data_IF_970872051177
#
_entry.id   IF_970872051177
#
_cell.length_a   1.000
_cell.length_b   1.000
_cell.length_c   1.000
_cell.angle_alpha   90.00
_cell.angle_beta   90.00
_cell.angle_gamma   90.00
#
_symmetry.space_group_name_H-M   'P 1'
#
loop_
_entity.id
_entity.type
_entity.pdbx_description
1 polymer ?
#
# COMPACT_ATOMS: atom_id res chain seq x y z
N UNK A 1 -7.93 30.99 -8.74
CA UNK A 1 -7.48 29.11 -8.68
C UNK A 1 -6.49 28.64 -7.91
N UNK A 2 -6.47 28.52 -6.44
CA UNK A 2 -5.15 27.98 -5.76
C UNK A 2 -5.58 27.08 -4.71
N UNK A 3 -6.41 25.97 -4.88
CA UNK A 3 -6.79 24.99 -3.62
C UNK A 3 -5.50 23.78 -4.37
N UNK A 4 -4.52 24.49 -4.34
CA UNK A 4 -2.92 23.60 -4.16
C UNK A 4 -2.98 22.22 -3.10
N UNK A 5 -3.83 21.38 -4.00
CA UNK A 5 -3.95 19.95 -3.24
C UNK A 5 -2.81 19.39 -2.66
N UNK A 6 -2.49 19.86 -1.79
CA UNK A 6 -0.89 19.44 -0.88
C UNK A 6 -1.02 17.99 0.10
N UNK A 7 -0.95 17.00 -0.60
CA UNK A 7 -0.82 15.61 0.24
C UNK A 7 0.64 15.68 0.81
N UNK A 8 0.23 15.24 2.62
CA UNK A 8 1.39 15.80 3.53
C UNK A 8 1.97 15.17 3.09
N UNK A 9 2.35 13.74 3.24
CA UNK A 9 3.30 12.84 2.69
C UNK A 9 3.07 12.38 1.56
N UNK A 10 3.41 13.37 0.29
CA UNK A 10 3.00 13.10 -1.29
C UNK A 10 3.73 11.86 -1.66
N UNK A 11 5.40 11.86 -1.35
CA UNK A 11 6.31 10.71 -2.30
C UNK A 11 5.54 9.41 -1.14
N UNK A 12 5.59 8.85 -0.13
CA UNK A 12 4.99 7.95 0.68
C UNK A 12 3.80 7.58 0.47
N UNK A 13 2.88 8.58 -0.34
CA UNK A 13 1.85 8.09 -0.40
C UNK A 13 1.56 7.68 -1.79
N UNK A 14 2.53 8.05 -2.89
CA UNK A 14 2.81 7.50 -4.43
C UNK A 14 3.40 5.80 -4.26
N UNK A 15 4.37 5.88 -3.16
CA UNK A 15 5.00 4.61 -3.29
C UNK A 15 4.02 3.77 -2.88
N UNK A 16 3.27 3.73 -1.92
CA UNK A 16 2.35 3.37 -1.48
C UNK A 16 1.40 2.58 -2.13
N UNK A 17 0.78 3.62 -2.41
CA UNK A 17 -0.35 3.52 -4.08
C UNK A 17 0.59 2.44 -5.10
N UNK A 18 1.48 3.29 -5.49
CA UNK A 18 2.63 2.25 -6.94
C UNK A 18 2.30 0.98 -6.02
N UNK A 19 3.06 1.02 -4.78
CA UNK A 19 2.82 -0.58 -4.18
C UNK A 19 1.72 -1.43 -4.56
N UNK A 20 0.15 -1.02 -4.14
CA UNK A 20 -0.80 -1.40 -4.01
C UNK A 20 -1.01 -1.82 -5.71
N UNK A 21 -0.83 -1.00 -6.78
CA UNK A 21 -1.22 -1.08 -7.81
C UNK A 21 -0.25 -2.17 -8.27
N UNK A 22 1.39 -2.22 -8.09
CA UNK A 22 1.58 -3.25 -8.82
C UNK A 22 1.31 -4.48 -8.11
N UNK A 23 1.36 -4.77 -7.11
CA UNK A 23 0.39 -6.38 -6.36
C UNK A 23 -1.09 -6.31 -7.36
N UNK A 24 -1.89 -5.53 -7.53
CA UNK A 24 -2.99 -5.27 -8.50
C UNK A 24 -2.97 -6.01 -9.62
N UNK A 25 -2.31 -5.63 -10.10
CA UNK A 25 -1.76 -5.52 -11.72
C UNK A 25 -1.18 -6.72 -11.70
N UNK A 26 -0.66 -7.88 -10.44
CA UNK A 26 0.35 -9.05 -10.96
C UNK A 26 -0.65 -10.11 -10.58
N UNK A 27 -1.97 -9.69 -9.55
CA UNK A 27 -2.36 -10.79 -8.89
C UNK A 27 -4.10 -11.02 -9.98
N UNK A 28 -4.28 -9.57 -10.58
CA UNK A 28 -5.25 -9.56 -10.38
C UNK A 28 -7.22 -9.69 -9.50
N UNK A 29 -8.02 -9.39 -10.02
CA UNK A 29 -9.08 -9.40 -9.07
C UNK A 29 -9.65 -11.10 -8.46
N UNK A 30 -10.44 -11.58 -7.13
CA UNK A 30 -10.64 -12.65 -7.24
C UNK A 30 -10.11 -13.16 -5.82
N UNK A 31 -8.71 -12.78 -6.08
CA UNK A 31 -7.94 -13.43 -4.43
C UNK A 31 -8.86 -13.07 -3.20
N UNK A 32 -8.09 -13.70 -2.39
CA UNK A 32 -9.05 -13.24 -0.85
C UNK A 32 -8.06 -12.26 -0.02
N UNK A 33 -8.67 -11.61 0.67
CA UNK A 33 -7.42 -10.54 1.06
C UNK A 33 -6.14 -10.77 1.88
N UNK A 34 -6.29 -11.97 2.66
CA UNK A 34 -5.36 -12.35 2.94
C UNK A 34 -3.90 -12.84 1.57
N UNK A 35 -4.30 -13.00 0.48
CA UNK A 35 -3.16 -13.02 -0.26
C UNK A 35 -2.90 -11.80 -0.87
N UNK A 36 -3.45 -11.44 -0.78
CA UNK A 36 -3.25 -9.85 -1.19
C UNK A 36 -2.47 -8.84 -0.59
N UNK A 37 -2.90 -9.28 1.01
CA UNK A 37 -1.89 -9.11 2.44
C UNK A 37 -0.34 -9.65 2.01
N UNK A 38 -0.52 -10.59 2.41
CA UNK A 38 0.71 -11.63 1.64
C UNK A 38 1.61 -10.47 0.78
N UNK A 39 1.17 -10.64 -0.56
CA UNK A 39 1.76 -10.15 -1.60
C UNK A 39 2.29 -8.71 -1.50
N UNK A 40 1.62 -7.24 -0.53
CA UNK A 40 1.98 -6.35 -0.31
C UNK A 40 2.71 -6.65 0.76
N UNK A 41 3.23 -7.58 1.32
CA UNK A 41 3.94 -7.23 2.55
C UNK A 41 5.30 -7.79 1.71
N UNK A 42 5.30 -8.54 0.70
CA UNK A 42 6.59 -8.66 -0.11
C UNK A 42 7.21 -7.65 -1.05
N UNK A 43 6.19 -7.10 -0.81
CA UNK A 43 6.64 -5.78 -2.14
C UNK A 43 6.92 -4.75 -1.50
N UNK A 44 6.43 -4.21 -0.08
CA UNK A 44 6.88 -3.35 1.00
C UNK A 44 8.43 -3.64 1.74
N UNK A 45 8.50 -5.22 1.47
CA UNK A 45 9.96 -5.25 1.77
C UNK A 45 10.91 -5.02 0.94
N UNK A 46 10.50 -5.61 -0.13
CA UNK A 46 11.60 -4.46 -1.68
C UNK A 46 11.74 -3.53 -1.68
N UNK A 47 10.76 -2.99 -1.24
CA UNK A 47 10.98 -1.10 -1.33
C UNK A 47 11.15 -0.85 -0.51
N UNK A 48 11.40 -1.38 0.83
CA UNK A 48 11.92 -0.94 1.94
C UNK A 48 10.90 0.15 2.94
N UNK A 49 9.76 -0.07 2.46
CA UNK A 49 8.96 0.34 3.13
C UNK A 49 8.75 0.06 4.57
N UNK A 50 8.39 0.78 5.47
CA UNK A 50 8.42 0.51 7.32
C UNK A 50 7.10 0.19 7.42
N UNK A 51 6.55 -1.09 7.74
CA UNK A 51 5.14 -1.66 8.27
C UNK A 51 4.58 -2.66 8.92
N UNK A 52 3.58 -2.54 9.86
CA UNK A 52 3.50 -3.78 10.52
C UNK A 52 2.30 -4.22 10.16
N UNK A 53 2.15 -5.36 10.16
CA UNK A 53 0.85 -6.75 9.85
C UNK A 53 0.13 -6.77 10.90
N UNK A 54 -1.02 -6.36 10.22
CA UNK A 54 -2.34 -6.80 11.14
C UNK A 54 -1.99 -5.83 12.83
N UNK A 55 -2.13 -5.13 12.68
CA UNK A 55 -2.20 -4.58 13.84
C UNK A 55 -3.46 -4.38 14.69
N UNK A 56 -3.78 -4.66 15.80
CA UNK A 56 -4.68 -4.85 16.75
C UNK A 56 -5.00 -3.25 16.81
N UNK A 57 -6.58 -2.95 16.48
CA UNK A 57 -7.07 -1.59 17.18
C UNK A 57 -7.18 -1.54 18.34
N UNK A 58 -6.81 -0.38 18.87
CA UNK A 58 -6.93 -0.07 20.17
C UNK A 58 -8.06 0.93 20.31
N UNK A 59 -9.68 0.41 20.67
CA UNK A 59 -10.79 0.39 20.51
C UNK A 59 -11.83 0.74 22.27
#
# INVERSE_FOLDING_TARGET
MDATNKILYKEESFTIIGACMKVHGSLGAGFLEAVYEEALEREFQTLKIPFKRQVKLDL
#
